data_IF_408195932704
#
_entry.id   IF_408195932704
#
_cell.length_a   1.000
_cell.length_b   1.000
_cell.length_c   1.000
_cell.angle_alpha   90.00
_cell.angle_beta   90.00
_cell.angle_gamma   90.00
#
_symmetry.space_group_name_H-M   'P 1'
#
loop_
_entity.id
_entity.type
_entity.pdbx_description
1 polymer ?
#
# COMPACT_ATOMS: atom_id res chain seq x y z
N UNK A 1 -41.07 13.02 -20.81
CA UNK A 1 -39.76 12.55 -21.36
C UNK A 1 -38.86 13.87 -20.30
N UNK A 2 -38.15 12.83 -19.93
CA UNK A 2 -36.99 13.56 -18.84
C UNK A 2 -35.77 13.47 -19.43
N UNK A 3 -34.61 14.51 -19.67
CA UNK A 3 -33.78 14.67 -20.37
C UNK A 3 -32.66 14.88 -19.13
N UNK A 4 -31.95 13.73 -18.88
CA UNK A 4 -31.00 13.60 -17.99
C UNK A 4 -29.53 14.20 -18.89
N UNK A 5 -28.90 15.48 -18.27
CA UNK A 5 -28.21 15.73 -18.57
C UNK A 5 -26.74 15.34 -17.77
N UNK A 6 -25.33 15.59 -19.08
CA UNK A 6 -24.31 14.51 -18.69
C UNK A 6 -23.80 15.40 -17.29
N UNK A 7 -24.07 16.43 -16.85
CA UNK A 7 -23.58 17.13 -15.46
C UNK A 7 -24.07 16.56 -14.39
N UNK A 8 -25.23 15.97 -14.76
CA UNK A 8 -26.45 15.19 -13.48
C UNK A 8 -25.84 13.73 -13.08
N UNK A 9 -25.56 13.67 -14.53
CA UNK A 9 -24.99 12.05 -14.39
C UNK A 9 -23.86 12.13 -13.48
N UNK A 10 -22.88 12.66 -13.77
CA UNK A 10 -21.81 12.82 -13.16
C UNK A 10 -21.52 12.93 -11.39
N UNK A 11 -22.59 14.24 -11.57
CA UNK A 11 -23.49 14.27 -10.14
C UNK A 11 -23.38 12.75 -9.22
N UNK A 12 -24.30 12.11 -10.16
CA UNK A 12 -24.99 10.72 -9.52
C UNK A 12 -23.80 10.00 -9.42
N UNK A 13 -23.20 9.63 -10.50
CA UNK A 13 -21.73 8.63 -10.15
C UNK A 13 -20.72 8.85 -9.12
N UNK A 14 -20.24 10.71 -8.97
CA UNK A 14 -19.46 10.92 -7.72
C UNK A 14 -20.26 10.54 -6.65
N UNK A 15 -21.61 10.62 -6.04
CA UNK A 15 -21.82 10.76 -5.38
C UNK A 15 -22.16 8.88 -5.16
N UNK A 16 -22.53 8.04 -5.47
CA UNK A 16 -22.04 6.43 -5.88
C UNK A 16 -21.14 6.15 -5.08
N UNK A 17 -20.03 6.50 -5.93
CA UNK A 17 -18.50 6.57 -5.70
C UNK A 17 -18.50 6.64 -4.36
N UNK A 18 -18.58 7.97 -3.86
CA UNK A 18 -18.48 8.65 -2.24
C UNK A 18 -19.28 7.61 -1.60
N UNK A 19 -20.48 7.23 -1.92
CA UNK A 19 -21.05 6.51 -0.90
C UNK A 19 -20.66 4.98 -0.66
N UNK A 20 -19.76 4.61 -1.84
CA UNK A 20 -19.40 3.08 -2.05
C UNK A 20 -18.03 3.56 -1.16
N UNK A 21 -17.23 4.01 -1.23
CA UNK A 21 -15.76 4.14 -0.43
C UNK A 21 -16.45 4.40 0.63
N UNK A 22 -17.51 5.37 1.58
CA UNK A 22 -18.00 5.51 2.78
C UNK A 22 -18.13 4.12 3.72
N UNK A 23 -18.68 2.86 2.83
CA UNK A 23 -19.46 1.91 3.02
C UNK A 23 -18.39 1.02 3.29
N UNK A 24 -17.49 1.36 2.53
CA UNK A 24 -16.40 0.10 2.21
C UNK A 24 -15.37 0.70 3.19
N UNK A 25 -14.93 1.95 3.88
CA UNK A 25 -14.42 2.14 4.96
C UNK A 25 -14.98 1.62 6.33
N UNK A 26 -16.16 1.63 6.26
CA UNK A 26 -17.01 1.03 7.50
C UNK A 26 -17.00 -0.11 7.97
N UNK A 27 -17.18 -1.02 6.27
CA UNK A 27 -16.71 -2.35 6.37
C UNK A 27 -15.54 -2.97 6.90
N UNK A 28 -14.56 -1.99 6.65
CA UNK A 28 -13.22 -2.32 6.65
C UNK A 28 -13.02 -2.11 8.12
N UNK A 29 -13.48 -1.46 8.49
CA UNK A 29 -13.25 -1.22 10.48
C UNK A 29 -13.85 -2.36 11.47
N UNK A 30 -15.00 -2.42 10.78
CA UNK A 30 -16.10 -3.70 11.09
C UNK A 30 -15.44 -5.09 11.12
N UNK A 31 -14.72 -5.07 9.89
CA UNK A 31 -14.24 -6.51 9.96
C UNK A 31 -12.78 -6.53 10.47
N UNK A 32 -11.82 -5.61 10.34
CA UNK A 32 -10.50 -5.51 10.73
C UNK A 32 -10.34 -4.18 11.65
N UNK A 33 -10.55 -4.24 12.90
CA UNK A 33 -10.19 -3.67 14.22
C UNK A 33 -9.10 -2.66 14.28
N UNK A 34 -8.05 -3.41 13.42
CA UNK A 34 -6.51 -3.24 13.53
C UNK A 34 -6.07 -1.76 12.55
N UNK A 35 -6.96 -1.66 12.09
CA UNK A 35 -7.01 -0.36 10.90
C UNK A 35 -7.89 0.93 11.31
N UNK A 36 -8.51 0.93 12.97
CA UNK A 36 -9.66 1.57 13.53
C UNK A 36 -8.28 2.32 14.27
N UNK A 37 -6.90 2.34 14.55
CA UNK A 37 -6.15 3.71 14.84
C UNK A 37 -5.70 4.38 14.03
N UNK A 38 -5.79 4.29 12.80
CA UNK A 38 -5.76 5.29 11.55
C UNK A 38 -6.91 6.44 11.23
N UNK A 39 -6.20 7.81 11.28
CA UNK A 39 -7.08 8.52 11.13
C UNK A 39 -8.14 8.40 10.03
N UNK A 40 -9.12 8.67 9.70
CA UNK A 40 -10.10 9.00 8.94
C UNK A 40 -9.81 9.42 7.45
N UNK A 41 -9.09 10.41 7.27
CA UNK A 41 -8.26 10.57 5.85
C UNK A 41 -7.10 9.69 5.19
N UNK A 42 -6.27 9.38 6.36
CA UNK A 42 -5.22 8.39 5.60
C UNK A 42 -6.06 7.03 5.29
N UNK A 43 -7.00 6.65 6.14
CA UNK A 43 -7.85 5.13 5.25
C UNK A 43 -8.64 5.52 4.67
N UNK A 44 -9.17 6.14 4.12
CA UNK A 44 -10.32 6.73 2.96
C UNK A 44 -8.98 7.03 1.65
N UNK A 45 -7.63 7.44 1.75
CA UNK A 45 -6.63 7.76 0.91
C UNK A 45 -5.78 5.93 1.13
N UNK A 46 -5.74 5.68 1.69
CA UNK A 46 -5.10 3.73 1.48
C UNK A 46 -6.24 2.87 0.54
N UNK A 47 -7.45 2.97 1.09
CA UNK A 47 -8.14 2.50 0.28
C UNK A 47 -8.85 3.45 -1.32
N UNK A 48 -8.31 4.37 -1.62
CA UNK A 48 -8.61 4.83 -2.65
C UNK A 48 -7.30 4.65 -3.85
N UNK A 49 -6.28 4.06 -3.23
CA UNK A 49 -5.52 3.87 -3.78
C UNK A 49 -5.49 1.92 -4.37
N UNK A 50 -5.75 1.55 -3.39
CA UNK A 50 -6.45 -0.08 -3.25
C UNK A 50 -7.37 0.03 -3.84
N UNK A 51 -8.36 -0.11 -4.18
CA UNK A 51 -9.37 0.36 -5.32
C UNK A 51 -8.79 1.15 -6.81
N UNK A 52 -8.09 1.92 -6.83
CA UNK A 52 -7.18 2.16 -8.10
C UNK A 52 -6.42 1.21 -9.11
N UNK A 53 -6.33 0.12 -7.55
CA UNK A 53 -4.95 -0.91 -7.95
C UNK A 53 -5.71 -1.86 -8.61
N UNK A 54 -7.09 -2.06 -7.69
CA UNK A 54 -8.34 -3.14 -8.32
C UNK A 54 -8.82 -3.33 -9.12
N UNK A 55 -8.86 -1.74 -9.92
CA UNK A 55 -9.47 -1.44 -11.29
C UNK A 55 -8.37 -2.01 -12.39
N UNK A 56 -6.45 -2.16 -11.92
CA UNK A 56 -5.79 -2.27 -13.12
C UNK A 56 -6.29 -3.95 -13.68
N UNK A 57 -6.69 -4.82 -12.53
CA UNK A 57 -6.94 -6.14 -12.56
C UNK A 57 -8.65 -6.15 -13.80
N UNK A 58 -8.77 -5.05 -13.83
CA UNK A 58 -10.49 -4.88 -14.64
C UNK A 58 -11.55 -5.13 -13.74
N UNK A 59 -11.31 -5.05 -12.50
CA UNK A 59 -12.66 -4.53 -11.40
C UNK A 59 -13.19 -3.75 -11.74
N UNK A 60 -14.94 -4.01 -12.52
CA UNK A 60 -16.03 -2.56 -12.50
C UNK A 60 -16.59 -2.85 -11.38
N UNK A 61 -16.90 -3.99 -10.83
CA UNK A 61 -18.04 -3.91 -9.95
C UNK A 61 -17.98 -3.85 -8.49
N UNK A 62 -18.87 -2.91 -8.05
CA UNK A 62 -18.33 -2.48 -6.61
C UNK A 62 -18.22 -3.42 -5.49
N UNK A 63 -18.60 -5.17 -5.49
CA UNK A 63 -18.26 -6.23 -5.32
C UNK A 63 -17.26 -6.84 -5.15
N UNK A 64 -16.68 -6.85 -6.44
CA UNK A 64 -15.42 -7.50 -6.54
C UNK A 64 -14.23 -5.97 -6.23
N UNK A 65 -14.34 -5.30 -6.43
CA UNK A 65 -13.61 -3.85 -5.99
C UNK A 65 -13.44 -4.00 -4.60
N UNK A 66 -14.59 -4.34 -3.35
CA UNK A 66 -14.62 -4.59 -1.96
C UNK A 66 -13.95 -5.67 -2.03
N UNK A 67 -14.20 -6.90 -2.37
CA UNK A 67 -13.64 -8.32 -2.10
C UNK A 67 -11.80 -8.18 -2.42
N UNK A 68 -11.28 -7.31 -3.24
CA UNK A 68 -9.91 -7.05 -3.32
C UNK A 68 -9.78 -6.48 -2.36
N UNK A 69 -10.45 -5.45 -1.74
CA UNK A 69 -10.01 -4.31 -0.16
C UNK A 69 -9.87 -5.45 1.04
N UNK A 70 -11.21 -6.17 0.77
CA UNK A 70 -11.18 -6.80 2.39
C UNK A 70 -10.07 -7.88 2.19
N UNK A 71 -9.10 -8.21 0.69
CA UNK A 71 -8.23 -9.27 0.73
C UNK A 71 -6.99 -8.79 1.21
N UNK A 72 -6.66 -7.31 0.68
CA UNK A 72 -5.89 -6.50 1.26
C UNK A 72 -5.61 -6.39 2.69
N UNK A 73 -6.77 -5.96 3.69
CA UNK A 73 -7.19 -6.13 5.04
C UNK A 73 -6.83 -7.39 5.85
N UNK A 74 -7.40 -8.67 5.00
CA UNK A 74 -8.03 -9.70 5.74
C UNK A 74 -6.31 -10.44 5.59
N UNK A 75 -5.78 -10.55 4.90
CA UNK A 75 -4.59 -11.07 4.55
C UNK A 75 -3.41 -10.59 4.23
N UNK A 76 -3.26 -9.69 3.38
CA UNK A 76 -2.00 -8.76 3.14
C UNK A 76 -2.24 -7.71 2.14
N UNK A 77 -1.55 -6.34 2.36
CA UNK A 77 -2.05 -5.67 1.23
C UNK A 77 -0.95 -5.80 -0.02
N UNK A 78 -0.19 -6.97 -0.09
CA UNK A 78 0.56 -7.35 -0.92
C UNK A 78 0.08 -8.38 -1.57
N UNK A 79 -0.52 -8.97 -0.95
CA UNK A 79 -1.61 -10.48 -1.68
C UNK A 79 -1.14 -10.71 -2.72
N UNK A 80 -1.63 -10.10 -3.72
CA UNK A 80 -1.70 -10.51 -5.49
C UNK A 80 -0.51 -9.82 -5.54
N UNK A 81 0.81 -9.90 -5.14
CA UNK A 81 2.18 -10.25 -5.79
C UNK A 81 2.28 -11.55 -5.55
N UNK A 82 1.77 -12.57 -4.51
CA UNK A 82 2.12 -13.86 -5.10
C UNK A 82 1.82 -14.65 -5.77
N UNK A 83 2.72 -15.31 -6.62
CA UNK A 83 2.94 -15.72 -7.75
C UNK A 83 1.03 -16.19 -7.57
N UNK A 84 0.81 -16.99 -7.20
CA UNK A 84 -0.60 -18.31 -7.84
C UNK A 84 -1.59 -17.23 -7.53
N UNK A 85 -1.28 -16.29 -6.65
CA UNK A 85 -2.71 -15.45 -6.74
C UNK A 85 -2.78 -14.56 -7.62
N UNK A 86 -1.45 -13.98 -7.99
CA UNK A 86 -1.57 -12.73 -9.41
C UNK A 86 -2.19 -13.94 -10.86
N UNK A 87 -1.54 -14.75 -10.87
CA UNK A 87 -2.34 -15.90 -12.06
C UNK A 87 -3.71 -16.32 -12.44
N UNK A 88 -4.42 -15.98 -11.15
CA UNK A 88 -5.30 -16.28 -11.30
C UNK A 88 -6.07 -15.00 -11.37
N UNK A 89 -5.67 -13.87 -10.95
CA UNK A 89 -6.41 -12.32 -10.81
C UNK A 89 -6.09 -11.74 -12.54
N UNK A 90 -5.00 -12.61 -13.11
CA UNK A 90 -4.71 -12.08 -14.45
C UNK A 90 -5.61 -12.79 -15.51
N UNK A 91 -6.07 -14.37 -15.58
CA UNK A 91 -6.34 -15.16 -16.05
C UNK A 91 -7.77 -14.60 -16.85
N UNK A 92 -7.07 -14.58 -18.50
CA UNK A 92 -7.82 -14.22 -19.33
C UNK A 92 -9.09 -15.01 -20.00
N UNK A 93 -9.11 -16.22 -19.64
CA UNK A 93 -10.08 -17.19 -19.52
C UNK A 93 -10.71 -17.29 -18.54
N UNK A 94 -10.90 -16.18 -17.72
CA UNK A 94 -12.10 -15.86 -17.14
C UNK A 94 -12.48 -14.68 -16.68
N UNK A 95 -13.70 -14.22 -16.85
CA UNK A 95 -14.26 -12.79 -16.88
C UNK A 95 -13.66 -12.42 -15.05
N UNK A 96 -13.21 -10.79 -15.43
CA UNK A 96 -12.66 -9.97 -14.41
C UNK A 96 -13.73 -9.95 -13.05
N UNK A 97 -14.62 -9.94 -13.19
CA UNK A 97 -15.31 -10.20 -11.92
C UNK A 97 -15.92 -11.42 -11.40
N UNK A 98 -15.11 -12.43 -11.89
CA UNK A 98 -15.28 -13.99 -11.23
C UNK A 98 -14.12 -14.27 -10.17
N UNK A 99 -12.72 -13.75 -10.87
CA UNK A 99 -11.73 -13.94 -10.64
C UNK A 99 -11.33 -14.48 -9.29
N UNK A 100 -11.60 -13.18 -8.33
CA UNK A 100 -11.53 -13.66 -6.64
C UNK A 100 -12.32 -14.48 -6.17
N UNK A 101 -13.32 -15.14 -6.67
CA UNK A 101 -14.37 -16.09 -6.35
C UNK A 101 -13.60 -17.47 -6.35
N UNK A 102 -12.95 -17.86 -8.15
CA UNK A 102 -12.26 -18.76 -8.50
C UNK A 102 -11.10 -18.87 -7.52
N UNK A 103 -10.23 -17.72 -6.65
CA UNK A 103 -9.02 -17.68 -6.44
C UNK A 103 -9.36 -18.36 -5.00
N UNK A 104 -10.39 -18.10 -4.69
CA UNK A 104 -11.20 -18.40 -3.17
C UNK A 104 -11.19 -20.32 -3.05
N UNK A 105 -12.01 -20.83 -4.19
CA UNK A 105 -12.67 -22.08 -4.64
C UNK A 105 -10.95 -22.86 -4.72
N UNK A 106 -9.94 -22.79 -6.03
CA UNK A 106 -9.08 -23.29 -6.70
C UNK A 106 -7.60 -23.24 -6.56
N UNK A 107 -7.09 -21.65 -5.12
CA UNK A 107 -5.40 -21.85 -4.92
C UNK A 107 -5.40 -23.01 -4.33
N UNK A 108 -4.36 -23.88 -4.34
CA UNK A 108 -3.66 -24.89 -3.65
C UNK A 108 -3.54 -24.47 -1.92
N UNK A 109 -3.67 -25.00 -0.72
CA UNK A 109 -3.35 -25.25 0.58
C UNK A 109 -2.23 -24.27 0.90
N UNK A 110 -2.34 -23.14 1.48
CA UNK A 110 -0.91 -22.70 2.17
C UNK A 110 -0.81 -21.35 1.59
N UNK A 111 -1.31 -21.39 0.28
CA UNK A 111 -0.83 -20.17 -0.77
C UNK A 111 -1.42 -18.79 -0.12
N UNK A 112 -2.59 -19.40 1.02
CA UNK A 112 -2.93 -17.50 1.57
C UNK A 112 -1.87 -17.33 2.52
N UNK A 113 -1.57 -18.71 3.31
CA UNK A 113 -0.72 -18.35 4.80
C UNK A 113 0.57 -17.90 4.44
N UNK A 114 1.31 -18.38 2.96
CA UNK A 114 2.27 -17.95 2.01
C UNK A 114 2.20 -16.36 1.94
N UNK A 115 0.60 -16.09 1.52
CA UNK A 115 1.13 -14.53 1.27
C UNK A 115 0.93 -13.52 2.61
N UNK A 116 0.16 -14.13 3.54
CA UNK A 116 0.23 -13.79 4.80
C UNK A 116 1.80 -13.61 5.68
N UNK A 117 2.55 -14.33 5.06
CA UNK A 117 4.12 -14.86 6.03
C UNK A 117 4.79 -13.54 5.71
N UNK A 118 4.09 -12.82 4.03
CA UNK A 118 5.17 -11.88 3.40
C UNK A 118 4.06 -10.72 3.02
N UNK A 119 3.35 -10.25 4.33
CA UNK A 119 3.02 -9.33 4.41
C UNK A 119 3.63 -8.21 4.18
N UNK A 120 3.49 -6.63 3.76
CA UNK A 120 4.25 -5.89 3.69
C UNK A 120 3.12 -4.78 3.66
N UNK A 121 3.48 -3.34 4.66
CA UNK A 121 2.90 -1.98 4.39
C UNK A 121 2.37 -1.41 3.31
N UNK A 122 3.67 -1.37 2.87
CA UNK A 122 4.16 -1.13 0.90
C UNK A 122 3.14 -1.50 0.16
N UNK A 123 2.64 -2.53 0.43
CA UNK A 123 1.26 -2.69 -0.82
C UNK A 123 0.27 -2.10 -0.38
N UNK A 124 -0.34 -1.49 0.96
CA UNK A 124 -1.21 -0.07 0.56
C UNK A 124 -0.98 0.81 -0.59
N UNK A 125 0.44 1.28 -0.44
CA UNK A 125 1.32 2.24 -1.28
C UNK A 125 0.82 1.91 -2.64
N UNK A 126 0.74 0.63 -3.66
CA UNK A 126 0.84 0.67 -4.95
C UNK A 126 -0.84 1.04 -5.66
N UNK A 127 -0.25 1.37 -6.70
CA UNK A 127 -1.66 2.19 -7.21
C UNK A 127 -2.12 1.18 -8.86
N UNK A 128 -1.07 0.36 -9.16
CA UNK A 128 -1.48 -0.93 -10.10
C UNK A 128 -0.79 -2.26 -9.74
N UNK A 129 -0.72 -2.69 -10.89
CA UNK A 129 0.24 -4.27 -10.82
C UNK A 129 1.36 -4.22 -11.17
N UNK A 130 2.30 -4.52 -9.85
CA UNK A 130 3.56 -4.20 -9.93
C UNK A 130 3.87 -5.82 -9.56
N UNK A 131 3.38 -6.84 -10.16
CA UNK A 131 3.82 -8.19 -9.90
C UNK A 131 5.44 -7.79 -11.04
N UNK A 132 5.23 -8.01 -12.09
CA UNK A 132 6.18 -7.53 -12.62
C UNK A 132 7.17 -6.13 -12.61
N UNK A 133 7.47 -5.66 -11.83
CA UNK A 133 8.44 -4.20 -11.64
C UNK A 133 9.54 -5.30 -10.07
N UNK A 134 10.71 -4.63 -10.02
CA UNK A 134 11.52 -4.95 -9.70
C UNK A 134 11.42 -4.22 -8.03
N UNK A 135 11.99 -4.91 -6.70
CA UNK A 135 11.63 -4.39 -5.89
C UNK A 135 11.80 -2.62 -5.47
N UNK A 136 13.17 -1.83 -6.24
CA UNK A 136 13.36 -0.64 -5.89
C UNK A 136 12.17 -0.22 -6.75
N UNK A 137 11.47 -0.88 -7.94
CA UNK A 137 10.62 0.33 -8.26
C UNK A 137 9.37 0.46 -8.19
N UNK A 138 9.23 -1.00 -7.35
CA UNK A 138 7.73 -1.03 -6.36
C UNK A 138 8.18 -0.22 -4.98
N UNK A 139 8.77 -0.13 -4.61
CA UNK A 139 9.38 0.90 -3.13
C UNK A 139 9.18 2.28 -3.88
N UNK A 140 10.11 2.64 -5.16
CA UNK A 140 9.67 4.05 -5.54
C UNK A 140 8.50 4.50 -5.98
N UNK A 141 7.40 3.80 -6.31
CA UNK A 141 5.82 3.67 -7.16
C UNK A 141 5.17 4.41 -5.43
N UNK A 142 5.36 3.13 -4.36
CA UNK A 142 4.70 3.30 -2.96
C UNK A 142 5.61 4.25 -2.18
N UNK A 143 6.59 4.90 -2.23
CA UNK A 143 7.14 6.13 -1.59
C UNK A 143 6.59 7.38 -2.39
N UNK A 144 6.20 7.50 -3.52
CA UNK A 144 5.65 8.62 -4.22
C UNK A 144 4.44 8.24 -4.17
N UNK A 145 3.35 7.66 -3.53
CA UNK A 145 2.01 7.48 -2.95
C UNK A 145 1.52 7.68 -1.35
N UNK A 146 2.57 7.53 -0.71
CA UNK A 146 2.97 7.50 0.35
C UNK A 146 3.32 9.02 1.17
N UNK A 147 4.33 9.43 0.49
CA UNK A 147 4.79 11.14 1.11
C UNK A 147 4.11 12.04 0.49
N UNK A 148 3.99 13.44 1.24
CA UNK A 148 3.68 14.52 0.52
C UNK A 148 4.01 15.19 -0.30
N UNK A 149 3.08 15.42 -1.28
CA UNK A 149 3.43 16.01 -2.49
C UNK A 149 4.98 17.51 -2.56
N UNK A 150 4.65 18.31 -1.50
CA UNK A 150 5.89 19.07 -0.82
C UNK A 150 7.31 18.39 -0.31
N UNK A 151 7.14 17.31 0.04
CA UNK A 151 8.31 16.47 0.37
C UNK A 151 8.92 15.86 -1.15
N UNK A 152 7.63 15.30 -2.02
CA UNK A 152 8.01 15.08 -3.33
C UNK A 152 8.40 15.78 -4.41
N UNK A 153 8.35 17.02 -4.34
CA UNK A 153 9.06 18.65 -4.45
C UNK A 153 9.89 18.94 -4.33
N UNK A 154 10.01 18.32 -3.23
CA UNK A 154 11.55 19.03 -2.45
C UNK A 154 12.81 18.05 -3.42
N UNK A 155 12.78 16.57 -3.35
CA UNK A 155 13.43 15.68 -3.58
C UNK A 155 13.47 15.84 -5.32
N UNK A 156 12.47 16.55 -5.95
CA UNK A 156 12.58 16.34 -7.32
C UNK A 156 13.82 17.79 -7.83
N UNK A 157 14.06 18.19 -6.89
CA UNK A 157 14.69 19.22 -6.52
C UNK A 157 16.33 19.01 -6.55
N UNK A 158 16.29 17.67 -5.53
CA UNK A 158 17.57 17.34 -5.02
C UNK A 158 17.90 16.41 -6.17
N UNK A 159 17.78 15.72 -7.57
CA UNK A 159 18.10 14.43 -8.19
C UNK A 159 18.27 13.32 -7.03
N UNK A 160 17.46 13.13 -5.89
CA UNK A 160 17.44 12.44 -4.95
C UNK A 160 17.42 10.66 -5.54
N UNK A 161 17.78 9.61 -5.91
CA UNK A 161 17.06 8.77 -6.39
C UNK A 161 16.93 7.89 -5.11
N UNK A 162 15.90 6.31 -5.45
CA UNK A 162 15.64 5.55 -4.39
C UNK A 162 16.70 4.89 -4.36
N UNK A 163 17.57 4.29 -5.17
CA UNK A 163 18.26 3.92 -5.13
C UNK A 163 19.68 4.02 -3.88
N UNK A 164 20.82 4.99 -3.85
CA UNK A 164 21.54 5.19 -2.64
C UNK A 164 20.80 4.92 -1.53
N UNK A 165 19.33 4.88 -0.96
CA UNK A 165 18.48 4.97 -0.02
C UNK A 165 18.31 3.47 0.41
N UNK A 166 18.00 2.81 -0.54
CA UNK A 166 18.18 1.45 -0.33
C UNK A 166 19.16 0.82 -0.52
N UNK A 167 20.33 0.90 -1.06
CA UNK A 167 21.84 0.71 -0.65
C UNK A 167 22.16 0.56 0.84
N UNK A 168 21.57 2.05 1.18
CA UNK A 168 22.34 2.23 2.85
C UNK A 168 21.42 1.66 3.51
N UNK A 169 19.91 1.42 3.57
CA UNK A 169 19.26 0.51 3.92
C UNK A 169 19.92 -1.17 4.07
N UNK A 170 19.97 -1.63 3.24
CA UNK A 170 20.76 -3.13 2.89
C UNK A 170 22.02 -2.89 3.80
N UNK A 171 22.96 -2.06 4.06
CA UNK A 171 24.11 -1.76 4.69
C UNK A 171 23.61 -1.62 6.09
N UNK A 172 22.61 -1.23 6.32
CA UNK A 172 21.71 -1.53 7.90
C UNK A 172 21.15 -2.70 8.15
N UNK A 173 21.24 -3.65 7.49
CA UNK A 173 20.43 -4.97 7.43
C UNK A 173 18.94 -5.06 7.65
N UNK A 174 18.69 -4.29 6.58
CA UNK A 174 17.27 -4.33 6.08
C UNK A 174 17.23 -5.11 4.92
N UNK A 175 16.55 -6.36 5.18
CA UNK A 175 16.64 -6.82 3.46
C UNK A 175 15.43 -7.38 3.07
N UNK A 176 14.15 -6.91 4.15
CA UNK A 176 13.10 -7.13 3.37
C UNK A 176 12.47 -5.79 2.34
N UNK A 177 11.39 -5.52 1.51
CA UNK A 177 10.92 -4.33 1.17
C UNK A 177 10.23 -3.12 1.77
N UNK A 178 9.69 -4.30 3.09
CA UNK A 178 8.60 -3.11 3.96
C UNK A 178 9.72 -3.03 4.92
N UNK A 179 10.85 -3.08 5.00
CA UNK A 179 11.75 -2.28 6.07
C UNK A 179 13.02 -1.31 4.86
N UNK A 180 13.38 -1.48 3.75
CA UNK A 180 13.55 -0.87 2.99
C UNK A 180 12.92 0.46 2.43
N UNK A 181 11.44 0.19 2.72
CA UNK A 181 10.72 1.11 2.23
C UNK A 181 10.84 2.34 3.36
N UNK A 182 10.53 1.67 4.53
CA UNK A 182 10.72 3.13 5.84
C UNK A 182 11.82 3.38 6.07
N UNK A 183 12.94 2.76 5.67
CA UNK A 183 14.04 3.81 5.96
C UNK A 183 14.31 4.24 4.46
N UNK A 184 14.04 3.85 3.52
CA UNK A 184 14.11 5.31 2.93
C UNK A 184 13.03 6.52 2.78
N UNK A 185 11.99 5.99 3.06
CA UNK A 185 11.22 6.99 3.99
C UNK A 185 11.67 7.92 4.91
N UNK A 186 12.12 7.27 5.92
CA UNK A 186 13.11 8.13 6.64
C UNK A 186 14.21 9.10 6.42
N UNK A 187 15.07 7.97 4.99
CA UNK A 187 16.08 9.25 4.68
C UNK A 187 15.58 10.30 3.88
N UNK A 188 14.64 10.53 3.09
CA UNK A 188 13.56 11.47 2.35
C UNK A 188 13.04 12.44 3.15
N UNK A 189 12.53 12.16 4.70
CA UNK A 189 12.04 13.06 5.29
C UNK A 189 13.22 13.74 6.42
N UNK A 190 14.34 13.26 6.84
CA UNK A 190 14.87 13.57 7.76
C UNK A 190 16.52 13.89 7.39
N UNK A 191 16.95 13.44 5.87
CA UNK A 191 17.79 13.44 4.88
C UNK A 191 18.87 12.37 5.24
N UNK A 192 20.23 12.34 4.57
CA UNK A 192 20.85 10.93 4.18
C UNK A 192 21.67 10.56 5.27
N UNK A 193 21.43 11.04 5.84
CA UNK A 193 22.49 11.14 7.77
C UNK A 193 21.25 11.03 8.64
N UNK A 194 20.13 10.93 8.75
CA UNK A 194 19.30 10.72 9.67
C UNK A 194 19.45 9.38 10.93
N UNK A 195 20.01 8.43 10.36
CA UNK A 195 20.69 7.59 11.06
C UNK A 195 21.63 7.64 12.36
N UNK A 196 22.78 8.90 12.24
CA UNK A 196 23.58 8.79 12.69
C UNK A 196 23.22 10.23 13.51
N UNK A 197 22.66 11.38 12.52
CA UNK A 197 22.33 12.71 13.13
C UNK A 197 21.42 12.89 14.35
N UNK A 198 20.35 11.73 14.29
CA UNK A 198 19.36 12.10 15.15
C UNK A 198 19.75 11.12 16.74
N UNK A 199 19.69 11.76 18.17
CA UNK A 199 19.43 11.20 19.25
C UNK A 199 18.71 9.56 19.04
N UNK A 200 17.52 10.10 18.60
CA UNK A 200 16.37 8.57 18.76
C UNK A 200 16.67 7.99 17.59
N UNK A 201 16.89 8.09 16.46
CA UNK A 201 18.02 7.27 15.26
C UNK A 201 19.03 6.29 15.93
N UNK A 202 19.58 6.83 16.74
CA UNK A 202 21.01 6.41 17.57
C UNK A 202 20.60 4.93 18.38
N UNK A 203 19.35 5.32 18.96
CA UNK A 203 19.18 4.61 20.13
C UNK A 203 18.10 3.17 19.30
N UNK A 204 17.20 3.52 18.10
CA UNK A 204 16.84 2.88 17.33
C UNK A 204 18.00 1.68 16.64
N UNK A 205 18.88 1.91 16.12
CA UNK A 205 19.83 1.43 15.65
C UNK A 205 20.71 0.76 16.73
N UNK A 206 21.00 0.90 17.98
CA UNK A 206 21.36 0.06 19.17
C UNK A 206 20.75 -0.88 19.12
N UNK A 207 19.60 -1.39 19.22
CA UNK A 207 18.76 -2.50 19.41
C UNK A 207 19.17 -3.98 18.32
N UNK A 208 19.69 -3.35 17.57
CA UNK A 208 20.80 -4.73 16.38
C UNK A 208 19.28 -5.33 15.94
N UNK A 209 18.08 -5.82 15.61
CA UNK A 209 17.10 -6.53 14.97
C UNK A 209 16.09 -5.08 14.20
N UNK A 210 16.79 -5.30 12.47
CA UNK A 210 16.07 -4.33 11.51
C UNK A 210 14.77 -4.20 11.27
N UNK A 211 13.82 -5.71 11.90
CA UNK A 211 12.28 -5.71 11.77
C UNK A 211 11.64 -4.63 13.23
N UNK A 212 12.29 -4.62 14.19
CA UNK A 212 12.09 -3.88 15.27
C UNK A 212 12.43 -2.69 14.84
N UNK A 213 13.56 -2.32 14.16
CA UNK A 213 13.88 -1.15 13.79
C UNK A 213 13.06 -0.77 12.86
N UNK A 214 12.55 -1.48 11.93
CA UNK A 214 11.54 -0.95 10.89
C UNK A 214 10.16 -0.33 11.77
N UNK A 215 9.64 -0.92 12.76
CA UNK A 215 8.50 -0.76 13.48
C UNK A 215 8.55 0.65 14.09
N UNK A 216 9.91 0.89 14.95
CA UNK A 216 10.30 1.91 15.75
C UNK A 216 10.56 3.60 14.74
N UNK A 217 10.75 3.06 13.57
CA UNK A 217 11.03 4.21 12.61
C UNK A 217 9.80 4.44 11.70
N UNK A 218 8.35 3.80 11.91
CA UNK A 218 7.29 3.84 11.58
C UNK A 218 6.25 4.94 12.52
N UNK A 219 6.98 4.20 13.88
CA UNK A 219 5.76 5.38 14.70
C UNK A 219 6.94 6.35 15.07
N UNK A 220 7.72 6.70 14.62
CA UNK A 220 8.66 8.12 14.48
C UNK A 220 8.35 8.80 13.48
N UNK A 221 7.57 8.17 12.16
CA UNK A 221 7.41 9.00 11.19
C UNK A 221 6.22 9.38 11.29
N UNK A 222 5.24 8.13 11.99
CA UNK A 222 3.97 8.76 12.56
C UNK A 222 3.52 9.73 13.88
N UNK A 223 4.62 9.53 14.56
CA UNK A 223 4.60 10.51 15.76
C UNK A 223 4.68 11.97 15.36
N UNK A 224 5.93 12.62 14.86
CA UNK A 224 6.48 13.49 14.34
C UNK A 224 6.05 14.34 12.51
N UNK A 225 5.62 13.24 11.83
CA UNK A 225 5.28 13.62 10.36
C UNK A 225 4.23 13.76 9.95
N UNK A 226 3.23 12.44 10.89
CA UNK A 226 1.81 11.99 10.62
C UNK A 226 1.56 11.33 9.35
N UNK A 227 2.80 10.68 9.51
CA UNK A 227 2.89 9.55 7.82
C UNK A 227 2.44 8.39 8.56
N UNK A 228 1.95 7.52 7.83
CA UNK A 228 1.72 5.95 8.06
C UNK A 228 1.53 4.70 7.42
N UNK A 229 3.24 4.69 7.50
CA UNK A 229 3.63 4.10 6.69
C UNK A 229 4.61 3.16 6.95
#
# INVERSE_FOLDING_TARGET
MIIISTRQMDFFQQQQERQFRERLQAGVLEECPDYAGLPHDTLSHLISLALQRAGKYGFTWQSTLAQFVFLMTAIAPNFDLHPAIHAGLVNPGVPAEDRIDLLEENLPDGVWDEAAERASTLGWYLTSDTYSLTPPNRIAQALANALPQDILTALSKRDTTVSPALNHARLKGFETEDGQFVFAACQIVYGESFDTRFDWARKIFASGNPEIQAVQLRDQLTQDKKLWI
#
